data_IF_351819188516
#
_entry.id   IF_351819188516
#
_cell.length_a   1.000
_cell.length_b   1.000
_cell.length_c   1.000
_cell.angle_alpha   90.00
_cell.angle_beta   90.00
_cell.angle_gamma   90.00
#
_symmetry.space_group_name_H-M   'P 1'
#
loop_
_entity.id
_entity.type
_entity.pdbx_description
1 polymer ?
#
# COMPACT_ATOMS: atom_id res chain seq x y z
N UNK A 1 2.75 15.96 -27.79
CA UNK A 1 2.01 16.03 -26.00
C UNK A 1 3.39 17.08 -25.64
N UNK A 2 3.11 17.92 -25.33
CA UNK A 2 3.68 19.19 -24.19
C UNK A 2 3.50 18.34 -22.18
N UNK A 3 4.65 17.50 -22.43
CA UNK A 3 4.41 17.90 -21.13
C UNK A 3 4.49 18.87 -20.29
N UNK A 4 3.38 19.75 -19.68
CA UNK A 4 3.44 20.57 -18.53
C UNK A 4 3.76 19.87 -17.04
N UNK A 5 4.91 20.61 -16.68
CA UNK A 5 5.78 20.24 -15.88
C UNK A 5 5.24 20.68 -14.68
N UNK A 6 4.63 20.89 -13.88
CA UNK A 6 4.25 21.62 -12.58
C UNK A 6 5.47 21.92 -11.73
N UNK A 7 5.57 23.08 -11.26
CA UNK A 7 6.21 23.54 -9.93
C UNK A 7 6.38 23.45 -9.05
N UNK A 8 6.79 23.48 -8.02
CA UNK A 8 7.21 23.00 -6.77
C UNK A 8 6.18 23.58 -5.64
N UNK A 9 5.43 24.76 -6.13
CA UNK A 9 4.69 25.73 -5.26
C UNK A 9 2.99 25.55 -5.58
N UNK A 10 2.80 25.18 -7.19
CA UNK A 10 2.03 24.90 -7.79
C UNK A 10 1.19 23.27 -7.09
N UNK A 11 2.33 22.73 -7.21
CA UNK A 11 1.99 21.17 -6.33
C UNK A 11 1.54 21.47 -4.82
N UNK A 12 2.58 22.09 -4.17
CA UNK A 12 1.84 22.47 -2.95
C UNK A 12 0.47 22.95 -2.71
N UNK A 13 0.41 23.73 -3.72
CA UNK A 13 -1.11 24.48 -3.81
C UNK A 13 -2.33 23.39 -4.08
N UNK A 14 -2.30 22.25 -5.17
CA UNK A 14 -2.83 21.62 -5.58
C UNK A 14 -3.41 20.07 -4.39
N UNK A 15 -2.38 20.14 -3.87
CA UNK A 15 -2.23 19.10 -2.65
C UNK A 15 -2.77 19.32 -1.35
N UNK A 16 -2.83 20.80 -0.49
CA UNK A 16 -3.52 21.70 0.46
C UNK A 16 -4.56 21.89 -0.22
N UNK A 17 -5.52 21.56 -1.76
CA UNK A 17 -6.62 21.91 -1.83
C UNK A 17 -7.29 20.78 -1.57
N UNK A 18 -6.58 19.45 -1.69
CA UNK A 18 -7.66 18.14 -1.68
C UNK A 18 -7.25 17.41 -0.25
N UNK A 19 -7.09 18.53 0.73
CA UNK A 19 -7.13 18.18 2.01
C UNK A 19 -7.93 16.28 2.75
N UNK A 20 -8.66 16.16 1.74
CA UNK A 20 -9.60 15.19 1.95
C UNK A 20 -9.14 14.09 1.06
N UNK A 21 -8.24 14.54 -0.06
CA UNK A 21 -7.40 13.02 -0.83
C UNK A 21 -7.52 11.66 0.18
N UNK A 22 -6.94 11.31 1.57
CA UNK A 22 -6.38 10.28 1.86
C UNK A 22 -7.91 9.38 1.87
N UNK A 23 -9.30 9.96 2.12
CA UNK A 23 -10.64 9.51 2.49
C UNK A 23 -10.91 9.06 1.03
N UNK A 24 -10.80 9.84 0.08
CA UNK A 24 -11.22 9.79 -1.20
C UNK A 24 -10.49 8.73 -2.21
N UNK A 25 -9.35 8.35 -1.91
CA UNK A 25 -8.23 7.36 -2.25
C UNK A 25 -8.91 5.98 -2.34
N UNK A 26 -9.37 5.97 -1.06
CA UNK A 26 -10.15 4.60 -0.51
C UNK A 26 -11.50 4.22 -1.62
N UNK A 27 -11.96 4.87 -2.44
CA UNK A 27 -12.85 4.53 -3.52
C UNK A 27 -12.37 4.48 -4.67
N UNK A 28 -11.26 4.09 -4.98
CA UNK A 28 -10.20 4.36 -5.85
C UNK A 28 -10.36 3.11 -6.81
N UNK A 29 -10.84 3.17 -8.16
CA UNK A 29 -10.11 1.77 -9.02
C UNK A 29 -8.65 1.80 -9.16
N UNK A 30 -7.75 0.81 -9.02
CA UNK A 30 -6.68 0.70 -9.00
C UNK A 30 -6.23 -0.68 -10.14
N UNK A 31 -5.16 0.12 -10.88
CA UNK A 31 -4.47 -1.14 -11.80
C UNK A 31 -3.45 -0.81 -11.98
N UNK A 32 -3.26 -2.67 -12.55
CA UNK A 32 -1.59 -2.38 -12.93
C UNK A 32 -1.29 -2.85 -14.28
N UNK A 33 -0.26 -2.31 -14.99
CA UNK A 33 0.14 -2.61 -16.49
C UNK A 33 1.38 -3.26 -16.61
N UNK A 34 1.24 -4.68 -16.32
CA UNK A 34 2.65 -5.31 -16.61
C UNK A 34 3.26 -4.80 -17.83
N UNK A 35 3.25 -4.65 -18.97
CA UNK A 35 3.67 -4.70 -19.91
C UNK A 35 4.61 -3.16 -20.35
N UNK A 36 3.38 -2.63 -19.91
CA UNK A 36 4.15 -0.63 -19.61
C UNK A 36 4.57 -0.63 -17.97
N UNK A 37 4.80 -1.31 -17.34
CA UNK A 37 5.38 -1.16 -15.78
C UNK A 37 4.70 -0.17 -15.48
N UNK A 38 3.12 0.13 -15.33
CA UNK A 38 2.81 1.67 -15.19
C UNK A 38 1.34 1.04 -13.79
N UNK A 39 1.27 1.74 -12.79
CA UNK A 39 0.56 1.87 -12.05
C UNK A 39 -0.56 2.85 -11.64
N UNK A 40 -1.78 2.76 -12.02
CA UNK A 40 -2.52 3.61 -12.38
C UNK A 40 -4.05 3.92 -11.12
N UNK A 41 -3.85 4.20 -10.46
CA UNK A 41 -5.39 4.64 -9.27
C UNK A 41 -5.86 6.12 -9.74
N UNK A 42 -7.59 5.81 -9.36
CA UNK A 42 -8.35 6.98 -9.72
C UNK A 42 -10.03 6.21 -9.98
N UNK A 43 -10.72 7.47 -9.95
CA UNK A 43 -11.91 7.51 -10.22
C UNK A 43 -12.30 7.52 -11.48
N UNK A 44 -13.58 7.70 -11.94
CA UNK A 44 -14.04 8.36 -13.27
C UNK A 44 -13.38 9.53 -13.29
N UNK A 45 -13.25 9.75 -14.68
CA UNK A 45 -12.36 11.15 -15.20
C UNK A 45 -13.08 12.28 -15.62
N UNK A 46 -13.77 13.47 -15.01
CA UNK A 46 -14.62 14.21 -16.01
C UNK A 46 -13.49 14.80 -17.26
N UNK A 47 -14.56 15.18 -17.76
CA UNK A 47 -13.94 16.16 -19.16
C UNK A 47 -12.90 17.14 -18.94
N UNK A 48 -12.03 17.32 -19.35
CA UNK A 48 -10.61 18.72 -18.86
C UNK A 48 -9.90 18.52 -18.04
N UNK A 49 -9.66 16.87 -16.92
CA UNK A 49 -8.96 16.30 -16.69
C UNK A 49 -7.67 16.34 -17.45
N UNK A 50 -6.35 16.30 -16.56
CA UNK A 50 -5.00 16.65 -17.59
C UNK A 50 -3.98 15.78 -16.68
N UNK A 51 -2.99 14.77 -17.25
CA UNK A 51 -1.81 14.52 -16.31
C UNK A 51 -0.65 15.47 -16.30
N UNK A 52 -0.37 15.65 -14.96
CA UNK A 52 0.82 16.57 -14.72
C UNK A 52 2.02 16.05 -14.16
N UNK A 53 3.10 15.52 -15.04
CA UNK A 53 4.26 15.21 -13.95
C UNK A 53 4.65 15.80 -12.80
N UNK A 54 4.81 15.58 -11.80
CA UNK A 54 5.47 16.20 -10.61
C UNK A 54 6.97 15.53 -9.96
N UNK A 55 7.11 14.13 -10.62
CA UNK A 55 8.35 13.83 -10.34
C UNK A 55 8.73 12.55 -11.30
N UNK A 56 10.15 12.00 -11.32
CA UNK A 56 10.72 10.90 -12.58
C UNK A 56 9.64 9.88 -12.75
N UNK A 57 8.51 9.88 -13.12
CA UNK A 57 7.50 8.61 -13.48
C UNK A 57 6.08 9.09 -12.69
N UNK A 58 6.27 10.09 -11.97
CA UNK A 58 4.50 10.09 -11.20
C UNK A 58 3.97 10.95 -11.74
N UNK A 59 2.55 10.88 -11.96
CA UNK A 59 1.73 11.72 -12.94
C UNK A 59 0.76 11.92 -11.81
N UNK A 60 0.02 12.99 -11.91
CA UNK A 60 -1.06 13.24 -10.86
C UNK A 60 -2.28 13.69 -11.90
N UNK A 61 -3.44 13.29 -12.18
CA UNK A 61 -4.68 13.69 -12.91
C UNK A 61 -5.67 14.84 -12.21
N UNK A 62 -5.53 15.67 -12.49
CA UNK A 62 -5.93 17.51 -12.14
C UNK A 62 -7.15 17.62 -13.21
N UNK A 63 -7.91 18.01 -12.85
CA UNK A 63 -9.08 19.18 -13.24
C UNK A 63 -8.53 20.82 -13.51
N UNK A 64 -9.78 21.57 -13.97
CA UNK A 64 -9.46 22.91 -13.75
C UNK A 64 -9.57 23.53 -12.56
N UNK A 65 -10.00 22.71 -11.64
CA UNK A 65 -10.36 23.25 -10.09
C UNK A 65 -9.39 22.89 -9.25
N UNK A 66 -8.13 22.36 -10.05
CA UNK A 66 -7.39 21.78 -8.95
C UNK A 66 -7.68 20.19 -8.18
N UNK A 67 -8.58 20.00 -8.63
CA UNK A 67 -9.30 18.41 -7.99
C UNK A 67 -8.26 17.15 -8.63
N UNK A 68 -7.72 16.61 -7.77
CA UNK A 68 -7.32 15.37 -8.12
C UNK A 68 -8.17 14.42 -7.97
N UNK A 69 -7.76 13.42 -8.93
CA UNK A 69 -8.79 12.49 -9.44
C UNK A 69 -8.24 10.84 -9.98
N UNK A 70 -6.59 11.35 -9.61
CA UNK A 70 -6.22 9.76 -9.56
C UNK A 70 -4.55 10.21 -9.93
N UNK A 71 -3.85 9.49 -10.08
CA UNK A 71 -2.33 9.26 -10.25
C UNK A 71 -2.15 7.65 -10.98
N UNK A 72 -0.88 8.36 -11.85
CA UNK A 72 -0.21 6.94 -12.19
C UNK A 72 1.57 7.02 -12.18
N UNK A 73 1.97 6.08 -12.25
CA UNK A 73 3.41 5.85 -11.58
C UNK A 73 3.93 4.77 -12.71
N UNK A 74 4.86 5.68 -14.06
CA UNK A 74 5.83 4.71 -14.34
C UNK A 74 6.73 4.21 -14.22
N UNK A 75 7.64 2.93 -14.22
CA UNK A 75 8.46 2.05 -14.04
C UNK A 75 8.49 2.00 -12.21
N UNK A 76 6.95 1.24 -11.91
CA UNK A 76 6.41 1.15 -11.06
C UNK A 76 7.40 0.25 -10.06
N UNK A 77 7.90 -0.57 -10.48
CA UNK A 77 8.82 -1.73 -10.21
C UNK A 77 10.13 -1.37 -9.77
N UNK A 78 10.70 -0.20 -10.35
CA UNK A 78 11.59 0.91 -9.52
C UNK A 78 11.49 1.71 -8.88
N UNK A 79 10.00 2.41 -8.71
CA UNK A 79 9.76 3.53 -7.63
C UNK A 79 9.34 2.57 -6.75
N UNK A 80 8.58 1.73 -6.52
CA UNK A 80 8.94 0.22 -5.21
C UNK A 80 9.67 0.05 -4.64
N UNK A 81 10.97 -0.05 -5.42
CA UNK A 81 12.63 -0.88 -5.07
C UNK A 81 12.67 0.33 -3.96
N UNK A 82 12.88 1.43 -4.54
CA UNK A 82 12.97 3.28 -3.48
C UNK A 82 12.42 3.16 -3.18
N UNK A 83 11.10 3.02 -2.60
CA UNK A 83 9.85 3.50 -1.84
C UNK A 83 9.47 2.19 -1.40
N UNK A 84 10.17 1.25 -0.34
CA UNK A 84 9.58 0.08 0.12
C UNK A 84 8.26 -0.16 1.06
N UNK A 85 7.64 1.35 1.60
CA UNK A 85 6.55 1.44 2.29
C UNK A 85 5.24 1.13 1.57
N UNK A 86 5.24 1.07 -0.26
CA UNK A 86 4.22 0.67 -0.80
C UNK A 86 4.37 -0.52 -1.66
N UNK A 87 5.25 -1.29 -0.74
CA UNK A 87 5.87 -2.86 -1.57
C UNK A 87 4.63 -3.59 -1.28
N UNK A 88 3.68 -3.86 -0.31
CA UNK A 88 2.75 -4.85 0.21
C UNK A 88 1.55 -4.44 -0.27
N UNK A 89 1.04 -3.00 -0.64
CA UNK A 89 -0.01 -2.62 -0.99
C UNK A 89 0.25 -2.68 -2.79
N UNK A 90 1.29 -2.64 -3.37
CA UNK A 90 1.78 -2.84 -4.92
C UNK A 90 1.53 -4.60 -5.06
N UNK A 91 1.99 -5.37 -4.37
CA UNK A 91 2.15 -6.95 -4.54
C UNK A 91 0.55 -6.77 -4.65
N UNK A 92 -0.33 -6.89 -3.87
CA UNK A 92 -1.60 -7.21 -3.72
C UNK A 92 -2.14 -6.75 -5.14
N UNK A 93 -2.09 -5.40 -5.80
CA UNK A 93 -2.59 -4.97 -6.80
C UNK A 93 -2.05 -6.20 -8.10
N UNK A 94 -0.48 -6.32 -7.87
CA UNK A 94 0.41 -7.14 -9.04
C UNK A 94 0.02 -8.49 -9.45
N UNK A 95 -0.73 -8.99 -8.25
CA UNK A 95 -0.48 -10.46 -8.04
C UNK A 95 -1.73 -11.05 -7.10
N UNK A 96 -2.67 -10.44 -7.02
CA UNK A 96 -3.96 -10.92 -5.80
C UNK A 96 -4.30 -12.24 -6.03
N UNK A 97 -3.97 -13.15 -6.71
CA UNK A 97 -3.78 -14.72 -6.71
C UNK A 97 -3.09 -15.32 -5.15
N UNK A 98 -1.79 -14.57 -5.88
CA UNK A 98 -0.27 -15.08 -5.22
C UNK A 98 -0.40 -14.47 -3.69
N UNK A 99 -0.71 -13.88 -3.78
CA UNK A 99 -0.87 -12.76 -2.53
C UNK A 99 -2.22 -13.76 -1.81
N UNK A 100 -2.84 -13.85 -2.04
CA UNK A 100 -4.05 -14.81 -1.58
C UNK A 100 -3.80 -15.87 -1.26
N UNK A 101 -3.28 -16.57 -2.00
CA UNK A 101 -2.71 -18.21 -1.98
C UNK A 101 -1.67 -18.15 -1.19
N UNK A 102 -0.73 -17.24 -1.05
CA UNK A 102 0.90 -17.38 -0.59
C UNK A 102 0.93 -16.78 0.49
N UNK A 103 0.68 -15.78 0.42
CA UNK A 103 1.44 -14.58 1.59
C UNK A 103 0.18 -14.55 2.76
N UNK A 104 -1.17 -14.97 2.31
CA UNK A 104 -2.19 -15.08 3.69
C UNK A 104 -2.11 -16.20 4.28
N UNK A 105 -2.27 -17.25 3.89
CA UNK A 105 -1.60 -18.61 4.70
C UNK A 105 -0.28 -18.73 5.73
N UNK A 106 0.55 -18.05 5.14
CA UNK A 106 2.01 -17.92 5.75
C UNK A 106 2.10 -17.16 6.57
N UNK A 107 1.29 -15.90 6.90
CA UNK A 107 0.64 -14.95 7.84
C UNK A 107 0.01 -15.85 8.91
N UNK A 108 -1.00 -16.63 8.37
CA UNK A 108 -1.86 -16.75 9.45
C UNK A 108 -1.33 -18.32 10.02
N UNK A 109 -0.30 -19.01 9.10
CA UNK A 109 0.63 -20.04 9.99
C UNK A 109 1.36 -19.57 11.32
N UNK A 110 2.56 -18.20 10.93
CA UNK A 110 3.20 -17.31 11.82
C UNK A 110 2.33 -17.11 13.06
N UNK A 111 1.62 -16.61 12.78
CA UNK A 111 0.27 -15.79 14.01
C UNK A 111 0.04 -17.09 14.67
N UNK A 112 -0.28 -18.54 14.39
CA UNK A 112 -0.80 -19.33 15.07
C UNK A 112 0.41 -20.19 15.55
N UNK A 113 1.79 -19.94 15.07
CA UNK A 113 2.48 -20.43 15.76
C UNK A 113 3.20 -19.88 16.94
N UNK A 114 3.20 -18.64 16.82
CA UNK A 114 3.59 -17.38 17.59
C UNK A 114 2.70 -17.62 18.89
N UNK A 115 1.26 -17.74 18.67
CA UNK A 115 0.43 -17.94 19.89
C UNK A 115 0.65 -19.01 20.09
N UNK A 116 0.85 -20.49 19.77
CA UNK A 116 0.90 -21.96 20.28
C UNK A 116 2.50 -21.93 21.06
N UNK A 117 3.30 -20.73 20.73
CA UNK A 117 4.41 -21.01 21.71
C UNK A 117 4.01 -19.83 22.90
N UNK A 118 3.52 -18.73 23.18
CA UNK A 118 2.82 -18.54 24.13
C UNK A 118 2.00 -19.23 25.15
N UNK A 119 1.06 -20.12 23.85
CA UNK A 119 0.48 -21.21 24.87
C UNK A 119 1.28 -21.82 26.06
N UNK A 120 2.19 -22.90 25.30
CA UNK A 120 3.48 -22.94 25.81
C UNK A 120 4.21 -23.30 26.56
N UNK A 121 4.46 -21.86 26.56
CA UNK A 121 5.49 -20.97 27.68
C UNK A 121 4.82 -21.08 28.69
N UNK A 122 2.75 -20.31 28.81
CA UNK A 122 1.93 -20.68 29.66
C UNK A 122 1.99 -22.55 30.59
N UNK A 123 2.03 -23.21 29.34
CA UNK A 123 1.84 -24.20 30.12
C UNK A 123 2.75 -24.69 30.83
N UNK A 124 4.37 -24.47 30.10
CA UNK A 124 5.26 -24.99 31.25
C UNK A 124 5.77 -23.90 32.11
N UNK A 125 5.38 -23.29 32.17
CA UNK A 125 5.04 -22.43 33.54
C UNK A 125 4.16 -22.91 34.30
N UNK A 126 2.84 -23.32 34.40
CA UNK A 126 2.21 -24.01 35.02
C UNK A 126 2.81 -25.47 35.68
N UNK A 127 3.36 -25.59 34.81
CA UNK A 127 4.58 -27.06 34.67
C UNK A 127 5.31 -27.14 35.63
N UNK A 128 5.74 -26.56 35.83
CA UNK A 128 7.11 -25.85 36.50
C UNK A 128 6.44 -25.05 38.02
N UNK A 129 5.56 -24.90 37.87
CA UNK A 129 5.19 -24.62 39.07
C UNK A 129 4.52 -25.45 39.81
N UNK A 130 3.77 -26.73 39.51
CA UNK A 130 3.65 -27.90 40.37
C UNK A 130 4.59 -28.97 40.58
N UNK A 131 5.56 -28.78 39.74
CA UNK A 131 7.17 -29.30 39.69
C UNK A 131 7.67 -29.05 40.90
N UNK A 132 7.70 -27.62 41.14
CA UNK A 132 8.46 -26.77 42.01
C UNK A 132 7.59 -26.80 43.98
N UNK A 133 6.22 -26.76 43.62
CA UNK A 133 4.93 -27.51 44.95
C UNK A 133 5.65 -28.89 45.16
N UNK A 134 5.50 -29.89 44.17
CA UNK A 134 6.03 -31.35 44.65
C UNK A 134 7.41 -31.14 45.13
N UNK A 135 8.15 -30.70 45.19
CA UNK A 135 10.14 -30.87 45.68
C UNK A 135 9.76 -30.23 47.09
N UNK A 136 8.53 -29.53 47.59
CA UNK A 136 8.97 -29.43 48.77
C UNK A 136 7.25 -29.57 49.58
N UNK A 137 7.17 -31.25 49.10
CA UNK A 137 6.23 -31.78 50.16
C UNK A 137 6.80 -32.78 50.51
#
# INVERSE_FOLDING_TARGET
>A
MEQIAINKEELKAILSANDNLPSEIRGWAVSYNKTADMFIAGRDFPLGSFYFSVDEGVMLRVDENKKIYGFAIENAKSFVKNNPQFALPFSIVMHPIRFYIFTLPTLFVFYHVAIGIVKMRSILSISDYIAGKAAFC
#
